data_IF_780478709761
#
_entry.id   IF_780478709761
#
_cell.length_a   1.000
_cell.length_b   1.000
_cell.length_c   1.000
_cell.angle_alpha   90.00
_cell.angle_beta   90.00
_cell.angle_gamma   90.00
#
_symmetry.space_group_name_H-M   'P 1'
#
loop_
_entity.id
_entity.type
_entity.pdbx_description
1 polymer ?
#
# COMPACT_ATOMS: atom_id res chain seq x y z
N UNK A 1 16.05 -35.97 -23.59
CA UNK A 1 15.80 -35.71 -22.33
C UNK A 1 14.89 -34.56 -22.49
N UNK A 2 13.76 -34.08 -21.84
CA UNK A 2 12.92 -33.16 -22.23
C UNK A 2 12.93 -32.44 -20.46
N UNK A 3 13.26 -31.58 -20.30
CA UNK A 3 13.67 -30.32 -19.77
C UNK A 3 12.43 -29.95 -18.73
N UNK A 4 11.26 -30.13 -17.77
CA UNK A 4 10.43 -30.17 -17.21
C UNK A 4 10.24 -28.42 -17.62
N UNK A 5 9.01 -28.25 -18.20
CA UNK A 5 8.52 -26.88 -18.27
C UNK A 5 8.16 -25.94 -17.24
N UNK A 6 8.28 -26.35 -15.99
CA UNK A 6 8.51 -25.77 -14.83
C UNK A 6 9.76 -25.57 -14.28
N UNK A 7 11.28 -26.14 -14.85
CA UNK A 7 12.49 -25.46 -14.36
C UNK A 7 12.57 -24.25 -15.14
N UNK A 8 12.29 -23.93 -16.13
CA UNK A 8 12.34 -22.98 -17.33
C UNK A 8 12.00 -21.51 -16.72
N UNK A 9 10.54 -22.03 -16.36
CA UNK A 9 9.65 -20.51 -15.99
C UNK A 9 9.76 -20.32 -14.28
N UNK A 10 10.95 -20.87 -13.65
CA UNK A 10 11.43 -20.68 -12.32
C UNK A 10 12.55 -19.61 -12.70
N UNK A 11 13.60 -20.36 -13.87
CA UNK A 11 14.66 -19.27 -14.29
C UNK A 11 14.47 -17.63 -14.88
N UNK A 12 13.28 -17.76 -15.80
CA UNK A 12 13.04 -16.39 -16.24
C UNK A 12 12.58 -15.74 -15.87
N UNK A 13 12.11 -15.97 -14.71
CA UNK A 13 11.62 -14.69 -13.95
C UNK A 13 9.87 -13.93 -13.57
N UNK A 14 9.57 -13.22 -13.62
CA UNK A 14 8.71 -12.67 -13.81
C UNK A 14 8.09 -12.65 -15.26
N UNK A 15 6.78 -12.95 -16.06
CA UNK A 15 6.43 -12.45 -16.85
C UNK A 15 5.86 -11.41 -17.35
N UNK A 16 6.31 -10.76 -18.74
CA UNK A 16 6.23 -9.57 -19.03
C UNK A 16 4.77 -9.06 -18.39
N UNK A 17 3.56 -9.64 -18.66
CA UNK A 17 2.23 -9.51 -18.61
C UNK A 17 2.20 -9.25 -16.77
N UNK A 18 3.31 -9.74 -16.15
CA UNK A 18 2.69 -9.45 -14.54
C UNK A 18 3.45 -8.03 -14.53
N UNK A 19 4.40 -7.85 -15.04
CA UNK A 19 4.80 -6.52 -15.12
C UNK A 19 3.86 -5.37 -15.77
N UNK A 20 3.12 -5.60 -16.74
CA UNK A 20 2.15 -4.63 -16.76
C UNK A 20 0.93 -4.83 -16.26
N UNK A 21 0.51 -5.84 -15.59
CA UNK A 21 -0.46 -5.81 -14.54
C UNK A 21 0.49 -4.94 -13.08
N UNK A 22 1.23 -4.89 -13.09
CA UNK A 22 1.68 -4.65 -11.81
C UNK A 22 1.45 -2.54 -12.73
N UNK A 23 2.53 -2.44 -13.51
CA UNK A 23 2.03 -0.99 -14.09
C UNK A 23 0.94 -0.11 -13.82
N UNK A 24 0.05 -1.16 -15.05
CA UNK A 24 -1.06 -0.54 -14.89
C UNK A 24 -2.04 -0.31 -13.49
N UNK A 25 -1.98 -1.12 -12.53
CA UNK A 25 -2.48 -1.16 -10.82
C UNK A 25 -1.52 -0.02 -10.60
N UNK A 26 -0.88 0.26 -10.87
CA UNK A 26 0.53 1.57 -10.31
C UNK A 26 -0.09 2.71 -10.88
N UNK A 27 -0.40 2.73 -11.94
CA UNK A 27 -1.12 4.21 -12.74
C UNK A 27 -2.25 4.51 -12.07
N UNK A 28 -3.14 3.38 -11.98
CA UNK A 28 -4.31 3.54 -11.18
C UNK A 28 -4.24 4.25 -9.24
N UNK A 29 -3.58 3.84 -8.83
CA UNK A 29 -2.69 3.29 -7.18
C UNK A 29 -2.43 5.06 -7.62
N UNK A 30 -1.31 5.62 -8.36
CA UNK A 30 -0.73 6.91 -8.37
C UNK A 30 -2.33 7.89 -9.02
N UNK A 31 -3.06 7.62 -9.40
CA UNK A 31 -3.90 8.52 -9.79
C UNK A 31 -4.62 9.16 -8.54
N UNK A 32 -5.42 8.02 -7.86
CA UNK A 32 -5.93 7.86 -6.94
C UNK A 32 -5.75 8.51 -5.44
N UNK A 33 -4.22 8.82 -5.58
CA UNK A 33 -3.22 8.99 -4.39
C UNK A 33 -3.50 10.35 -4.64
N UNK A 34 -2.86 10.93 -5.65
CA UNK A 34 -3.02 12.36 -6.51
C UNK A 34 -4.35 12.89 -6.29
N UNK A 35 -5.69 12.59 -6.07
CA UNK A 35 -7.01 13.32 -6.21
C UNK A 35 -6.95 13.05 -4.74
N UNK A 36 -7.08 11.89 -3.99
CA UNK A 36 -6.93 11.85 -2.36
C UNK A 36 -6.22 13.19 -1.78
N UNK A 37 -5.18 13.23 -1.63
CA UNK A 37 -4.46 14.13 -1.48
C UNK A 37 -4.80 15.79 -1.80
N UNK A 38 -4.81 15.90 -3.30
CA UNK A 38 -5.69 17.24 -3.62
C UNK A 38 -6.87 17.39 -2.58
N UNK A 39 -8.21 16.42 -2.62
CA UNK A 39 -9.10 16.78 -2.13
C UNK A 39 -8.83 16.74 -0.19
N UNK A 40 -8.47 16.37 0.25
CA UNK A 40 -7.45 16.50 1.53
C UNK A 40 -6.97 17.83 1.48
N UNK A 41 -6.41 18.53 0.89
CA UNK A 41 -5.46 19.85 0.98
C UNK A 41 -6.67 20.72 1.00
N UNK A 42 -7.56 20.14 -0.10
CA UNK A 42 -9.16 21.63 -0.18
C UNK A 42 -10.31 21.16 0.85
N UNK A 43 -10.17 20.31 1.94
CA UNK A 43 -11.20 19.96 3.07
C UNK A 43 -10.08 20.16 4.69
N UNK A 44 -8.80 20.32 4.35
CA UNK A 44 -8.18 19.98 5.44
C UNK A 44 -7.70 21.18 5.99
N UNK A 45 -7.24 22.14 4.76
CA UNK A 45 -6.29 22.92 4.96
C UNK A 45 -4.59 22.51 4.18
N UNK A 46 -3.81 23.50 4.11
CA UNK A 46 -2.27 23.20 3.35
C UNK A 46 -1.16 23.30 4.49
N UNK A 47 -2.26 23.74 5.87
CA UNK A 47 -0.79 23.83 6.72
C UNK A 47 -0.17 22.70 7.28
N UNK A 48 -0.62 21.61 6.97
CA UNK A 48 0.15 20.15 6.98
C UNK A 48 -0.01 18.71 5.65
N UNK A 49 0.27 18.18 5.89
CA UNK A 49 0.23 17.23 5.09
C UNK A 49 -0.70 16.17 5.08
N UNK A 50 -2.05 16.46 4.99
CA UNK A 50 -2.88 15.45 5.71
C UNK A 50 -3.33 14.70 4.46
N UNK A 51 -2.49 15.14 3.55
CA UNK A 51 -3.41 13.87 2.30
C UNK A 51 -2.27 13.11 2.05
N UNK A 52 -1.20 12.95 2.22
CA UNK A 52 0.06 11.71 2.15
C UNK A 52 -0.35 11.51 3.51
N UNK A 53 -0.69 11.70 4.35
CA UNK A 53 -0.56 11.33 5.84
C UNK A 53 -1.83 10.11 5.81
N UNK A 54 -3.24 10.62 5.00
CA UNK A 54 -4.40 9.52 5.20
C UNK A 54 -4.42 8.53 3.81
N UNK A 55 -3.46 8.79 2.70
CA UNK A 55 -3.26 8.48 1.94
C UNK A 55 -2.27 6.98 2.14
N UNK A 56 -1.42 7.05 2.84
CA UNK A 56 -0.24 6.29 3.50
C UNK A 56 -1.08 5.42 4.40
N UNK A 57 -1.66 5.80 5.71
CA UNK A 57 -2.60 5.03 6.30
C UNK A 57 -3.76 4.27 6.15
N UNK A 58 -4.48 4.99 4.92
CA UNK A 58 -5.58 3.86 4.56
C UNK A 58 -4.92 2.93 3.59
N UNK A 59 -3.95 3.08 2.92
CA UNK A 59 -2.85 1.91 1.70
C UNK A 59 -2.97 0.94 2.81
N UNK A 60 -2.02 1.41 4.34
CA UNK A 60 -1.53 0.29 4.89
C UNK A 60 -2.42 -0.38 5.49
N UNK A 61 -3.20 -0.02 6.07
CA UNK A 61 -4.55 -0.76 5.75
C UNK A 61 -4.86 -1.78 5.09
N UNK A 62 -5.27 -1.47 3.76
CA UNK A 62 -5.81 -2.48 2.87
C UNK A 62 -4.60 -3.64 2.66
N UNK A 63 -3.68 -2.81 2.02
CA UNK A 63 -1.69 -3.98 2.07
C UNK A 63 -2.16 -5.04 3.00
N UNK A 64 -2.31 -4.36 4.58
CA UNK A 64 -2.25 -5.52 5.70
C UNK A 64 -3.42 -6.39 5.46
N UNK A 65 -4.91 -5.71 5.43
CA UNK A 65 -6.07 -6.46 5.26
C UNK A 65 -5.71 -7.89 4.05
N UNK A 66 -5.47 -7.13 2.54
CA UNK A 66 -5.23 -8.10 1.60
C UNK A 66 -4.19 -8.91 1.81
N UNK A 67 -2.83 -9.06 2.31
CA UNK A 67 -2.02 -9.76 2.27
C UNK A 67 -2.88 -11.30 3.48
N UNK A 68 -3.21 -10.84 4.53
CA UNK A 68 -3.86 -11.79 5.10
C UNK A 68 -4.79 -12.34 4.32
N UNK A 69 -5.93 -11.83 3.91
CA UNK A 69 -6.73 -12.39 3.40
C UNK A 69 -6.69 -12.88 1.90
N UNK A 70 -6.07 -12.88 1.10
CA UNK A 70 -5.89 -13.38 0.30
C UNK A 70 -3.93 -14.48 0.26
N UNK A 71 -3.91 -14.79 1.67
CA UNK A 71 -2.24 -15.46 1.85
C UNK A 71 -3.22 -16.44 1.45
N UNK A 72 -1.92 -18.01 1.92
CA UNK A 72 -2.42 -19.32 1.80
C UNK A 72 -2.98 -19.82 2.13
N UNK A 73 -3.51 -19.22 4.36
CA UNK A 73 -4.54 -19.93 4.74
C UNK A 73 -5.59 -18.56 4.81
N UNK A 74 -5.77 -17.95 3.54
CA UNK A 74 -6.69 -16.94 3.66
C UNK A 74 -7.62 -17.37 2.71
N UNK A 75 -9.27 -17.03 3.22
CA UNK A 75 -10.33 -17.07 2.18
C UNK A 75 -10.61 -16.32 0.66
N UNK A 76 -9.75 -15.91 0.82
CA UNK A 76 -10.25 -15.50 -0.58
C UNK A 76 -8.64 -15.81 -1.37
N UNK A 77 -9.09 -17.35 -2.50
CA UNK A 77 -8.30 -17.73 -3.26
C UNK A 77 -8.05 -17.00 -4.51
N UNK A 78 -6.59 -16.03 -4.94
CA UNK A 78 -6.40 -15.40 -5.67
C UNK A 78 -4.73 -15.82 -6.79
N UNK A 79 -4.92 -15.82 -7.80
CA UNK A 79 -3.79 -15.69 -8.29
C UNK A 79 -2.69 -14.85 -7.91
N UNK A 80 -1.71 -15.48 -7.81
CA UNK A 80 -0.44 -14.93 -7.75
C UNK A 80 -0.32 -13.48 -8.46
N UNK A 81 -0.78 -13.25 -9.74
CA UNK A 81 -0.88 -12.27 -11.16
C UNK A 81 -1.64 -10.89 -9.70
N UNK A 82 -3.25 -11.50 -9.87
CA UNK A 82 -3.96 -10.73 -9.00
C UNK A 82 -3.59 -10.15 -7.81
N UNK A 83 -2.71 -11.22 -7.09
CA UNK A 83 -2.03 -10.55 -5.71
C UNK A 83 -1.35 -9.14 -6.04
N UNK A 84 -0.31 -9.46 -6.87
CA UNK A 84 0.55 -8.69 -7.26
C UNK A 84 0.16 -7.56 -7.68
N UNK A 85 -0.76 -7.69 -8.52
CA UNK A 85 -1.50 -6.38 -9.32
C UNK A 85 -2.36 -5.14 -7.99
N UNK A 86 -2.97 -5.84 -6.85
CA UNK A 86 -2.97 -5.21 -5.32
C UNK A 86 -2.50 -4.56 -4.61
N UNK A 87 -1.39 -5.21 -4.61
CA UNK A 87 -0.02 -4.83 -3.64
C UNK A 87 1.06 -4.68 -3.66
N UNK A 88 1.08 -4.57 -4.90
CA UNK A 88 2.42 -3.80 -5.82
C UNK A 88 2.06 -3.05 -6.35
N UNK A 89 1.29 -2.99 -7.17
CA UNK A 89 0.18 -2.42 -8.31
C UNK A 89 -0.51 -1.18 -7.46
N UNK A 90 -1.80 -1.52 -6.98
CA UNK A 90 -2.43 -0.46 -6.39
C UNK A 90 -2.13 0.26 -5.08
N UNK A 91 -1.73 -1.28 -3.93
CA UNK A 91 -1.54 0.20 -2.96
C UNK A 91 0.40 0.20 -3.02
N UNK A 92 1.14 -0.08 -3.96
CA UNK A 92 2.18 0.42 -3.40
C UNK A 92 2.74 1.69 -5.02
N UNK A 93 1.26 1.58 -5.70
CA UNK A 93 1.06 2.91 -6.63
C UNK A 93 0.11 4.21 -5.36
N UNK A 94 -0.68 3.57 -4.59
CA UNK A 94 -1.02 4.82 -3.50
C UNK A 94 -0.41 5.24 -3.00
N UNK A 95 0.35 4.33 -2.49
CA UNK A 95 1.01 4.65 -1.15
C UNK A 95 2.55 5.46 -1.32
N UNK A 96 3.07 6.11 -0.69
CA UNK A 96 4.41 6.86 -1.05
C UNK A 96 4.97 7.74 0.17
N UNK A 97 6.41 6.37 0.13
CA UNK A 97 7.61 7.16 1.31
C UNK A 97 8.00 8.52 0.64
N UNK A 98 8.13 9.15 -0.50
CA UNK A 98 9.03 10.26 -0.96
C UNK A 98 7.98 11.08 -1.06
N UNK A 99 6.86 11.51 -1.00
CA UNK A 99 5.68 12.15 -0.62
C UNK A 99 6.62 12.72 0.66
N UNK A 100 6.28 11.93 1.63
CA UNK A 100 6.20 12.09 2.85
C UNK A 100 7.58 12.49 3.01
N UNK A 101 8.44 12.38 2.87
CA UNK A 101 10.10 12.74 2.94
C UNK A 101 10.13 14.02 2.41
N UNK A 102 9.54 14.86 1.12
CA UNK A 102 9.59 15.85 1.24
C UNK A 102 8.57 16.84 1.70
N UNK A 103 7.71 16.46 2.04
CA UNK A 103 6.53 17.13 2.98
C UNK A 103 7.14 17.89 4.16
N UNK A 104 8.18 17.13 4.65
CA UNK A 104 8.58 16.56 6.12
C UNK A 104 9.72 17.75 5.64
N UNK A 105 10.83 17.48 5.11
CA UNK A 105 11.71 18.78 4.37
C UNK A 105 11.08 20.21 4.15
N UNK A 106 10.08 19.96 3.62
CA UNK A 106 9.53 21.35 3.07
C UNK A 106 8.68 22.47 4.83
N UNK A 107 7.91 21.44 5.85
CA UNK A 107 8.03 21.62 7.10
C UNK A 107 9.77 21.91 8.20
N UNK A 108 10.53 21.43 7.71
CA UNK A 108 11.88 21.31 8.71
C UNK A 108 12.32 22.90 8.10
N UNK A 109 12.52 23.47 6.21
CA UNK A 109 12.52 24.63 5.85
C UNK A 109 12.02 25.86 6.37
N UNK A 110 10.81 25.28 6.31
CA UNK A 110 9.63 26.92 6.88
C UNK A 110 9.57 27.40 8.21
N UNK A 111 10.55 26.49 8.75
CA UNK A 111 10.97 26.85 10.69
C UNK A 111 9.97 26.06 11.34
N UNK A 112 8.82 25.30 10.94
CA UNK A 112 7.84 23.94 11.30
C UNK A 112 8.29 22.90 12.00
N UNK A 113 9.58 22.78 12.77
CA UNK A 113 10.34 21.81 13.35
C UNK A 113 9.35 20.39 14.08
N UNK A 114 8.14 21.29 15.09
CA UNK A 114 7.43 20.27 15.39
C UNK A 114 6.25 19.69 14.54
N UNK A 115 5.97 20.53 13.52
CA UNK A 115 5.34 19.71 12.56
C UNK A 115 6.02 18.76 11.71
N UNK A 116 6.94 19.12 11.56
CA UNK A 116 7.81 18.17 10.66
C UNK A 116 8.02 16.43 11.38
N UNK A 117 8.07 16.66 12.72
CA UNK A 117 8.44 16.00 13.69
C UNK A 117 7.25 15.22 13.85
N UNK A 118 5.66 15.82 14.00
CA UNK A 118 4.79 15.42 14.22
C UNK A 118 4.55 14.12 12.72
N UNK A 119 4.83 15.35 11.77
CA UNK A 119 4.35 14.15 10.69
C UNK A 119 4.83 12.88 10.53
N UNK A 120 6.76 12.52 10.83
CA UNK A 120 6.90 11.88 10.83
C UNK A 120 6.13 10.49 11.96
N UNK A 121 6.10 11.31 13.22
CA UNK A 121 5.95 10.12 14.53
C UNK A 121 4.56 9.52 13.93
N UNK A 122 3.35 10.32 13.44
CA UNK A 122 1.72 10.32 12.99
C UNK A 122 1.62 8.93 11.90
N UNK A 123 2.79 9.64 11.02
CA UNK A 123 3.39 8.54 9.76
C UNK A 123 3.51 7.29 10.61
N UNK A 124 4.60 6.90 10.46
CA UNK A 124 5.05 6.11 11.43
C UNK A 124 4.35 4.89 12.26
N UNK A 125 3.77 5.77 13.10
CA UNK A 125 3.17 5.09 14.28
C UNK A 125 1.87 4.40 13.57
N UNK A 126 0.84 5.35 13.08
CA UNK A 126 -0.20 5.10 12.19
C UNK A 126 -0.87 4.05 11.56
N UNK A 127 0.43 4.53 9.92
CA UNK A 127 0.50 3.37 9.18
C UNK A 127 1.26 1.60 9.89
N UNK A 128 1.64 1.64 10.71
CA UNK A 128 2.03 0.48 11.49
C UNK A 128 0.72 -0.16 12.21
N UNK A 129 0.08 0.63 12.94
CA UNK A 129 -1.27 0.67 13.15
C UNK A 129 -2.08 0.19 12.59
N UNK A 130 -2.40 0.71 11.65
CA UNK A 130 -3.43 0.68 10.42
C UNK A 130 -3.23 -0.82 9.91
N UNK A 131 -1.67 -1.12 9.34
CA UNK A 131 -1.37 -2.37 8.52
C UNK A 131 -1.98 -3.16 9.77
N UNK A 132 -1.28 -3.30 10.95
CA UNK A 132 -1.85 -4.34 11.75
C UNK A 132 -3.70 -4.39 12.00
N UNK A 133 -3.92 -3.13 12.10
CA UNK A 133 -5.29 -3.51 12.12
C UNK A 133 -6.09 -4.09 10.91
N UNK A 134 -5.64 -3.94 9.42
CA UNK A 134 -6.12 -4.91 8.44
C UNK A 134 -5.63 -6.24 8.58
N UNK A 135 -4.05 -6.53 8.81
CA UNK A 135 -3.95 -7.50 9.13
C UNK A 135 -4.84 -8.20 10.29
N UNK A 136 -5.09 -8.03 11.41
CA UNK A 136 -5.93 -8.42 12.42
C UNK A 136 -7.52 -8.50 12.18
N UNK A 137 -8.34 -7.50 11.18
CA UNK A 137 -9.77 -7.86 10.86
C UNK A 137 -9.55 -9.43 9.70
N UNK A 138 -8.60 -9.26 8.96
CA UNK A 138 -8.70 -10.34 8.12
C UNK A 138 -8.42 -11.70 8.69
N UNK A 139 -7.59 -11.75 9.96
CA UNK A 139 -7.60 -12.76 10.61
C UNK A 139 -8.41 -13.58 10.87
N UNK A 140 -9.19 -12.38 11.82
CA UNK A 140 -10.69 -12.86 12.47
C UNK A 140 -11.61 -13.13 11.33
N UNK A 141 -11.33 -12.90 9.95
CA UNK A 141 -12.61 -13.65 8.78
C UNK A 141 -12.10 -14.55 8.35
N UNK A 142 -10.43 -14.88 8.84
CA UNK A 142 -10.47 -16.84 8.12
C UNK A 142 -10.70 -17.62 9.16
N UNK A 143 -10.82 -17.23 10.10
CA UNK A 143 -11.24 -17.99 11.14
C UNK A 143 -12.62 -18.78 10.65
N UNK A 144 -12.58 -20.27 10.89
CA UNK A 144 -13.91 -20.76 10.44
C UNK A 144 -15.05 -20.27 11.28
N UNK A 145 -16.02 -20.47 10.73
CA UNK A 145 -17.00 -20.42 12.03
C UNK A 145 -17.10 -21.40 13.02
N UNK A 146 -17.03 -21.47 14.05
CA UNK A 146 -17.29 -22.23 15.33
C UNK A 146 -18.24 -23.04 15.14
N UNK A 147 -18.85 -23.97 14.57
CA UNK A 147 -20.06 -24.49 14.80
C UNK A 147 -20.09 -25.18 16.04
#
# INVERSE_FOLDING_TARGET
MRIPRDTLRDRLGPSAGLYAWIAFGSGIGGAARFWCAEMSARLLGAGFPWGILLVNVAGSLVIGFFFTYSGPDGRLLVSTTTRQFVMTGLCGGYTTFSAFSLDTLNLMRDGRIFAAGANVVLSVALCLLFAWLGHALAARLNRPARG
#
